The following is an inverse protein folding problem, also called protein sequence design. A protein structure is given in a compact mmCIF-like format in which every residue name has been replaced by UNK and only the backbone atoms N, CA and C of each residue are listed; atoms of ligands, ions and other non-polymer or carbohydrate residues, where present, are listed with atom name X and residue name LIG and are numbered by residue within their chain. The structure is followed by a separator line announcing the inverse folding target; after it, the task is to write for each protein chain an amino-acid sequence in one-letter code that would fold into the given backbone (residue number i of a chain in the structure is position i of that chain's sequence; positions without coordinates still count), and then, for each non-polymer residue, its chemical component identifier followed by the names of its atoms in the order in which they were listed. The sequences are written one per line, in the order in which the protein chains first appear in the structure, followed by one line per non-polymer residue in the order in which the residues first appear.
data_IF_911555390716
#
_entry.id   IF_911555390716
#
_cell.length_a   1.000
_cell.length_b   1.000
_cell.length_c   1.000
_cell.angle_alpha   90.00
_cell.angle_beta   90.00
_cell.angle_gamma   90.00
#
_symmetry.space_group_name_H-M   'P 1'
#
loop_
_entity.id
_entity.type
_entity.pdbx_description
1 polymer ?
#
# COMPACT_ATOMS: atom_id res chain seq x y z
N UNK A 1 -24.49 -14.27 -11.60
CA UNK A 1 -24.00 -14.13 -10.20
C UNK A 1 -22.17 -14.21 -10.30
N UNK A 2 -21.69 -13.38 -10.34
CA UNK A 2 -20.27 -12.66 -10.85
C UNK A 2 -19.03 -13.75 -10.16
N UNK A 3 -18.82 -14.64 -10.53
CA UNK A 3 -17.61 -15.57 -10.04
C UNK A 3 -16.38 -14.57 -9.67
N UNK A 4 -16.31 -13.81 -7.98
CA UNK A 4 -15.20 -13.63 -7.56
C UNK A 4 -14.10 -14.53 -8.13
N UNK A 5 -13.47 -14.32 -8.55
CA UNK A 5 -12.11 -15.39 -8.69
C UNK A 5 -11.00 -14.98 -7.31
N UNK A 6 -11.10 -16.18 -6.64
CA UNK A 6 -10.00 -15.70 -5.34
C UNK A 6 -8.57 -15.12 -5.55
N UNK A 7 -8.09 -15.86 -6.73
CA UNK A 7 -6.83 -15.42 -7.17
C UNK A 7 -6.54 -14.09 -7.52
N UNK A 8 -7.61 -13.39 -7.54
CA UNK A 8 -7.71 -11.37 -7.74
C UNK A 8 -7.47 -11.19 -6.60
N UNK A 9 -8.21 -11.35 -5.67
CA UNK A 9 -7.89 -11.29 -3.86
C UNK A 9 -6.53 -12.13 -3.18
N UNK A 10 -6.16 -12.63 -3.75
CA UNK A 10 -4.67 -12.82 -3.25
C UNK A 10 -3.99 -11.73 -3.73
N UNK A 11 -3.54 -11.68 -4.76
CA UNK A 11 -2.51 -10.40 -5.77
C UNK A 11 -2.67 -9.55 -5.14
N UNK A 12 -4.03 -8.31 -4.99
CA UNK A 12 -4.55 -7.38 -4.13
C UNK A 12 -3.93 -7.10 -3.13
N UNK A 13 -4.27 -8.17 -2.22
CA UNK A 13 -4.00 -8.23 -0.92
C UNK A 13 -2.15 -8.27 -0.72
N UNK A 14 -1.95 -8.70 -1.54
CA UNK A 14 -0.25 -8.90 -1.28
C UNK A 14 0.45 -7.39 -1.55
N UNK A 15 0.08 -6.64 -2.80
CA UNK A 15 -0.14 -5.09 -3.08
C UNK A 15 -0.03 -4.26 -1.74
N UNK A 16 -1.35 -4.45 -1.42
CA UNK A 16 -2.00 -4.29 -0.27
C UNK A 16 -0.89 -3.93 0.65
N UNK A 17 -0.69 -5.13 1.04
CA UNK A 17 0.49 -5.25 2.34
C UNK A 17 1.88 -4.80 2.01
N UNK A 18 2.31 -5.15 1.02
CA UNK A 18 3.60 -4.85 0.28
C UNK A 18 3.54 -2.81 0.53
N UNK A 19 2.77 -2.35 0.14
CA UNK A 19 2.53 -0.81 0.23
C UNK A 19 2.55 -0.67 1.38
N UNK A 20 1.45 -0.68 2.54
CA UNK A 20 1.57 -0.48 3.61
C UNK A 20 2.76 -0.81 4.50
N UNK A 21 3.74 -2.21 4.33
CA UNK A 21 4.98 -2.33 4.73
C UNK A 21 5.98 -1.25 4.76
N UNK A 22 5.81 -0.22 3.55
CA UNK A 22 6.74 0.21 2.50
C UNK A 22 6.81 1.66 3.75
N UNK A 23 5.32 1.90 3.92
CA UNK A 23 4.70 3.22 4.32
C UNK A 23 5.08 2.65 6.28
N UNK A 24 5.30 1.61 6.34
CA UNK A 24 5.66 1.15 7.59
C UNK A 24 6.79 1.48 7.93
N UNK A 25 7.72 1.38 7.29
CA UNK A 25 8.99 1.34 6.92
C UNK A 25 9.51 2.82 7.56
N UNK A 26 8.69 3.87 6.30
CA UNK A 26 9.18 5.24 6.53
C UNK A 26 8.96 5.59 8.28
N UNK A 27 7.64 5.65 8.79
CA UNK A 27 7.29 5.75 10.00
C UNK A 27 8.87 4.52 11.03
N UNK A 28 9.11 4.13 10.65
CA UNK A 28 10.25 3.41 11.92
C UNK A 28 11.07 4.94 11.92
N UNK A 29 11.47 5.23 10.54
CA UNK A 29 12.64 5.68 10.06
C UNK A 29 12.65 7.14 11.09
N UNK A 30 11.31 7.71 10.80
CA UNK A 30 10.60 8.83 11.12
C UNK A 30 10.73 9.05 12.93
N UNK A 31 10.33 7.95 13.54
CA UNK A 31 10.44 7.61 15.01
C UNK A 31 11.36 7.67 15.54
N UNK A 32 12.39 6.97 14.15
CA UNK A 32 13.79 7.17 15.03
C UNK A 32 14.47 8.32 15.14
N UNK A 33 14.31 8.69 14.17
CA UNK A 33 14.96 10.24 13.29
C UNK A 33 14.33 11.55 14.69
N UNK A 34 13.27 10.73 15.07
CA UNK A 34 12.33 11.82 16.40
C UNK A 34 13.15 11.90 17.43
N UNK A 35 13.35 10.61 17.92
CA UNK A 35 14.01 9.66 19.02
C UNK A 35 15.45 10.25 19.20
N UNK A 36 16.00 10.38 17.72
CA UNK A 36 17.71 11.05 17.52
C UNK A 36 17.58 12.42 18.43
N UNK A 37 16.65 12.80 17.71
CA UNK A 37 16.72 14.32 17.91
C UNK A 37 15.85 15.09 19.53
N UNK A 38 15.38 14.39 19.72
CA UNK A 38 15.16 15.18 21.25
C UNK A 38 15.81 15.57 22.30
N UNK A 39 16.51 15.38 22.43
CA UNK A 39 17.38 16.48 23.13
C UNK A 39 17.45 17.47 22.96
N UNK A 40 18.14 17.63 21.25
CA UNK A 40 18.36 18.81 20.53
C UNK A 40 17.07 19.71 20.37
N UNK A 41 15.80 19.27 20.40
CA UNK A 41 14.62 19.67 20.32
C UNK A 41 14.82 20.17 21.60
N UNK A 42 14.60 19.32 22.98
CA UNK A 42 14.13 19.84 24.65
C UNK A 42 15.21 20.87 24.82
N UNK A 43 16.70 20.87 24.39
CA UNK A 43 17.52 22.33 24.43
C UNK A 43 16.85 23.63 24.26
N UNK A 44 16.34 23.37 22.59
CA UNK A 44 15.90 24.38 21.53
C UNK A 44 14.23 24.87 22.09
N UNK A 45 13.72 24.39 23.37
CA UNK A 45 12.50 24.17 23.67
C UNK A 45 11.31 24.08 22.86
N UNK A 46 11.48 23.42 21.24
CA UNK A 46 11.01 23.28 19.90
C UNK A 46 9.88 22.09 20.16
N UNK A 47 10.32 20.98 21.12
CA UNK A 47 10.05 19.50 21.43
C UNK A 47 8.41 19.49 21.01
N UNK A 48 7.77 20.52 21.62
CA UNK A 48 6.38 20.52 21.50
C UNK A 48 5.55 20.41 20.42
N UNK A 49 6.10 21.78 19.64
CA UNK A 49 6.01 22.04 18.42
C UNK A 49 6.09 20.65 17.32
N UNK A 50 7.68 20.54 17.28
CA UNK A 50 7.83 19.28 16.76
C UNK A 50 6.94 18.06 16.47
N UNK A 51 7.00 17.72 18.08
CA UNK A 51 6.14 16.36 18.26
C UNK A 51 4.71 16.62 17.53
N UNK A 52 3.75 18.07 17.84
CA UNK A 52 2.78 18.03 17.34
C UNK A 52 3.01 18.28 15.24
N UNK A 53 3.74 18.94 14.64
CA UNK A 53 4.01 18.49 13.64
C UNK A 53 4.33 17.06 13.17
N UNK A 54 4.98 16.67 13.60
CA UNK A 54 5.02 15.13 13.35
C UNK A 54 3.90 14.12 13.43
N UNK A 55 3.15 14.22 14.53
CA UNK A 55 2.16 13.83 14.81
C UNK A 55 0.93 14.55 13.49
N UNK A 56 1.11 15.46 12.82
CA UNK A 56 -0.09 15.40 11.79
C UNK A 56 0.34 15.44 10.56
N UNK A 57 1.96 15.34 10.58
CA UNK A 57 2.29 14.61 9.18
C UNK A 57 2.10 12.98 9.17
N UNK A 58 1.89 12.24 10.30
CA UNK A 58 1.75 11.15 10.24
C UNK A 58 0.33 10.77 9.92
N UNK A 59 0.18 11.33 10.62
CA UNK A 59 -1.98 11.26 10.25
C UNK A 59 -1.92 11.59 9.21
N UNK A 60 -2.17 12.85 8.61
CA UNK A 60 -2.17 12.89 7.33
C UNK A 60 -1.69 12.49 6.19
N UNK A 61 -0.60 11.69 6.08
CA UNK A 61 0.35 10.63 5.16
C UNK A 61 -0.64 9.37 5.27
N UNK A 62 -0.55 9.07 6.71
CA UNK A 62 -1.90 7.62 6.95
C UNK A 62 -3.04 7.55 6.42
N UNK A 63 -3.68 8.63 6.92
CA UNK A 63 -4.83 9.23 6.00
C UNK A 63 -5.10 8.79 4.27
N UNK A 64 -3.99 9.80 3.66
CA UNK A 64 -4.03 9.84 2.26
C UNK A 64 -3.34 7.97 1.79
N UNK A 65 -2.45 7.32 2.49
CA UNK A 65 -2.56 6.08 1.69
C UNK A 65 -3.57 5.20 2.03
N UNK A 66 -4.27 4.80 3.27
CA UNK A 66 -5.61 4.43 3.53
C UNK A 66 -6.82 5.28 2.89
N UNK A 67 -7.44 6.04 1.94
CA UNK A 67 -7.55 6.86 0.73
C UNK A 67 -7.22 5.86 -0.39
N UNK A 68 -5.95 6.17 -0.57
CA UNK A 68 -5.45 5.72 -1.82
C UNK A 68 -5.93 3.73 -1.62
N UNK A 69 -5.61 3.19 -0.52
CA UNK A 69 -5.89 2.13 -0.76
C UNK A 69 -7.05 1.48 -0.92
N UNK A 70 -8.62 2.76 -0.53
CA UNK A 70 -9.50 2.52 -0.45
C UNK A 70 -10.01 2.84 -1.54
N UNK A 71 -9.57 3.92 -2.67
CA UNK A 71 -9.92 4.49 -3.53
C UNK A 71 -9.73 2.78 -4.92
N UNK A 72 -8.21 2.10 -4.63
CA UNK A 72 -7.86 1.32 -5.16
C UNK A 72 -8.53 0.35 -5.01
N UNK A 73 -9.10 -0.08 -4.07
CA UNK A 73 -10.31 -0.96 -3.99
C UNK A 73 -11.66 -1.18 -4.53
N UNK A 74 -11.96 0.61 -4.80
CA UNK A 74 -13.49 0.68 -5.68
C UNK A 74 -12.61 0.22 -6.98
N UNK A 75 -12.06 0.49 -7.56
CA UNK A 75 -11.56 0.83 -9.12
C UNK A 75 -11.26 -1.10 -9.58
N UNK A 76 -10.78 -1.58 -8.56
CA UNK A 76 -10.07 -3.04 -8.88
C UNK A 76 -10.74 -3.87 -9.71
N UNK A 77 -11.99 -4.11 -9.51
CA UNK A 77 -12.86 -5.48 -10.57
C UNK A 77 -12.79 -4.52 -11.98
N UNK A 78 -12.26 -3.38 -12.85
CA UNK A 78 -12.16 -3.42 -13.98
C UNK A 78 -10.81 -3.18 -13.81
N UNK A 79 -10.07 -3.20 -13.21
CA UNK A 79 -8.42 -2.96 -13.43
C UNK A 79 -8.39 -4.98 -13.91
N UNK A 80 -7.76 -5.42 -13.14
CA UNK A 80 -7.65 -6.70 -12.34
C UNK A 80 -8.45 -8.05 -13.13
N UNK A 81 -9.68 -7.02 -13.63
CA UNK A 81 -10.96 -8.40 -14.17
C UNK A 81 -10.16 -8.38 -15.87
N UNK A 82 -9.61 -7.40 -16.63
CA UNK A 82 -8.72 -7.04 -17.97
C UNK A 82 -7.57 -7.87 -17.90
N UNK A 83 -6.87 -7.98 -16.79
CA UNK A 83 -5.30 -8.86 -16.75
C UNK A 83 -5.84 -10.29 -16.66
N UNK A 84 -6.44 -10.89 -15.83
CA UNK A 84 -7.12 -12.42 -15.45
C UNK A 84 -7.43 -12.51 -17.05
N UNK A 85 -8.25 -11.97 -17.70
CA UNK A 85 -8.39 -12.14 -18.74
C UNK A 85 -7.42 -12.71 -19.73
N UNK A 86 -6.61 -11.79 -19.68
CA UNK A 86 -5.69 -11.80 -20.74
C UNK A 86 -4.43 -13.13 -20.43
N UNK A 87 -4.57 -13.05 -19.00
CA UNK A 87 -3.32 -14.50 -18.37
C UNK A 87 -4.57 -15.60 -19.10
N UNK A 88 -5.32 -15.92 -18.64
CA UNK A 88 -6.43 -16.99 -19.01
C UNK A 88 -6.44 -17.50 -21.02
N UNK A 89 -6.83 -16.38 -21.35
CA UNK A 89 -6.12 -16.29 -22.77
C UNK A 89 -4.82 -16.84 -23.22
N UNK A 90 -3.88 -16.60 -22.49
CA UNK A 90 -2.18 -17.04 -22.49
C UNK A 90 -2.12 -18.78 -22.40
N UNK A 91 -2.91 -18.98 -21.43
CA UNK A 91 -3.02 -19.93 -20.73
C UNK A 91 -3.89 -20.91 -22.07
N UNK A 92 -4.88 -20.40 -22.30
CA UNK A 92 -5.49 -21.25 -23.04
C UNK A 92 -4.99 -21.40 -24.67
N UNK A 93 -4.04 -20.53 -25.18
CA UNK A 93 -3.27 -20.14 -26.03
C UNK A 93 -1.68 -21.38 -25.82
N UNK A 94 -1.45 -21.88 -24.69
CA UNK A 94 -0.19 -22.83 -24.29
C UNK A 94 -1.10 -24.07 -24.94
N UNK A 95 -1.84 -24.13 -23.67
CA UNK A 95 -2.71 -25.69 -24.09
C UNK A 95 -3.14 -25.94 -25.46
N UNK A 96 -3.83 -25.40 -26.52
CA UNK A 96 -3.94 -25.55 -27.34
C UNK A 96 -2.68 -25.57 -27.94
N UNK A 97 -1.88 -25.00 -27.93
CA UNK A 97 -0.05 -25.21 -28.33
C UNK A 97 0.47 -26.30 -27.97
N UNK A 98 0.08 -26.82 -26.96
CA UNK A 98 0.48 -28.10 -26.33
C UNK A 98 0.30 -29.74 -26.25
N UNK A 99 -1.29 -29.21 -27.60
CA UNK A 99 -2.04 -30.36 -27.40
C UNK A 99 -2.04 -30.76 -29.30
N UNK A 100 -1.17 -30.22 -29.90
CA UNK A 100 -1.11 -30.28 -31.44
C UNK A 100 0.28 -30.57 -31.33
#
# INVERSE_FOLDING_TARGET
MMHRDPRIDAMFNRDRTAASFAVFVVWLVYGFTFWMMRDVFAESHILPIMATLGLIVVFLNSAAVVAMIKHYGEDRDSIYGTDIYYLDRAREARRTKGAA
#
